data_IF_958540971111
#
_entry.id   IF_958540971111
#
_cell.length_a   1.000
_cell.length_b   1.000
_cell.length_c   1.000
_cell.angle_alpha   90.00
_cell.angle_beta   90.00
_cell.angle_gamma   90.00
#
_symmetry.space_group_name_H-M   'P 1'
#
loop_
_entity.id
_entity.type
_entity.pdbx_description
1 polymer ?
#
# COMPACT_ATOMS: atom_id res chain seq x y z
N UNK A 1 -19.39 -23.61 13.95
CA UNK A 1 -18.59 -22.21 13.56
C UNK A 1 -18.26 -22.34 12.29
N UNK A 2 -18.49 -20.55 11.42
CA UNK A 2 -18.32 -21.21 10.26
C UNK A 2 -16.91 -21.20 9.63
N UNK A 3 -16.98 -22.46 8.40
CA UNK A 3 -15.43 -22.91 8.49
C UNK A 3 -15.06 -21.82 6.97
N UNK A 4 -15.38 -20.97 6.96
CA UNK A 4 -14.35 -20.40 5.87
C UNK A 4 -13.24 -19.26 6.26
N UNK A 5 -12.20 -19.50 5.63
CA UNK A 5 -10.99 -18.99 5.87
C UNK A 5 -11.22 -17.38 5.54
N UNK A 6 -11.07 -17.00 7.02
CA UNK A 6 -11.36 -15.56 7.38
C UNK A 6 -10.46 -14.31 6.05
N UNK A 7 -9.10 -14.90 5.74
CA UNK A 7 -8.17 -14.33 4.63
C UNK A 7 -9.04 -13.71 3.69
N UNK A 8 -10.08 -14.70 2.87
CA UNK A 8 -10.73 -14.71 1.07
C UNK A 8 -11.80 -13.33 1.21
N UNK A 9 -12.40 -13.39 2.67
CA UNK A 9 -13.68 -12.62 3.17
C UNK A 9 -13.21 -10.94 3.26
N UNK A 10 -11.71 -11.09 4.16
CA UNK A 10 -11.26 -10.04 4.37
C UNK A 10 -10.72 -8.89 3.37
N UNK A 11 -9.96 -9.95 2.08
CA UNK A 11 -9.63 -9.53 1.38
C UNK A 11 -10.04 -9.07 0.19
N UNK A 12 -11.66 -10.09 0.25
CA UNK A 12 -12.46 -8.99 -0.66
C UNK A 12 -12.84 -7.52 -0.13
N UNK A 13 -13.45 -7.44 1.19
CA UNK A 13 -13.89 -6.70 1.88
C UNK A 13 -12.84 -5.19 1.69
N UNK A 14 -11.94 -5.65 1.68
CA UNK A 14 -10.58 -4.66 1.52
C UNK A 14 -10.47 -3.75 -0.17
N UNK A 15 -10.69 -5.03 -0.95
CA UNK A 15 -10.33 -3.90 -2.43
C UNK A 15 -11.94 -3.94 -3.04
N UNK A 16 -12.99 -4.05 -2.13
CA UNK A 16 -14.21 -3.40 -2.55
C UNK A 16 -14.34 -2.11 -1.45
N UNK A 17 -14.05 -1.62 -0.30
CA UNK A 17 -13.65 -0.63 0.37
C UNK A 17 -12.47 0.58 -0.53
N UNK A 18 -11.17 0.03 -1.27
CA UNK A 18 -10.37 0.88 -2.13
C UNK A 18 -11.39 1.33 -3.35
N UNK A 19 -11.76 0.25 -3.57
CA UNK A 19 -12.51 0.39 -4.69
C UNK A 19 -14.01 1.58 -5.20
N UNK A 20 -14.08 2.14 -3.80
CA UNK A 20 -15.47 3.14 -3.66
C UNK A 20 -14.77 4.19 -4.02
N UNK A 21 -15.99 5.34 -4.73
CA UNK A 21 -15.37 6.50 -5.43
C UNK A 21 -14.97 7.08 -4.25
N UNK A 22 -15.26 7.76 -3.02
CA UNK A 22 -15.34 8.16 -1.43
C UNK A 22 -14.22 7.54 -0.84
N UNK A 23 -13.03 6.53 -1.17
CA UNK A 23 -12.15 6.17 -0.52
C UNK A 23 -11.21 7.28 -1.54
N UNK A 24 -10.59 8.31 -0.25
CA UNK A 24 -9.81 9.29 -0.84
C UNK A 24 -8.67 8.91 -0.12
N UNK A 25 -7.03 9.18 -1.03
CA UNK A 25 -6.35 9.04 -0.06
C UNK A 25 -5.32 9.50 -1.17
N UNK A 26 -4.11 9.91 -0.99
CA UNK A 26 -2.71 10.89 -1.72
C UNK A 26 -1.43 10.44 -1.11
N UNK A 27 -0.85 9.96 -2.36
CA UNK A 27 0.51 9.70 -2.37
C UNK A 27 1.44 10.68 -1.49
N UNK A 28 2.44 9.60 -0.53
CA UNK A 28 3.17 10.19 0.63
C UNK A 28 3.87 11.44 -0.05
N UNK A 29 3.95 12.82 0.70
CA UNK A 29 4.77 13.48 -0.08
C UNK A 29 6.41 13.67 -0.07
N UNK A 30 6.68 13.65 -1.03
CA UNK A 30 7.99 13.05 -1.57
C UNK A 30 8.77 14.44 -2.72
N UNK A 31 9.90 14.60 -2.40
CA UNK A 31 10.83 15.27 -2.92
C UNK A 31 10.42 14.60 -4.65
N UNK A 32 10.74 16.36 -6.06
CA UNK A 32 11.08 15.53 -7.27
C UNK A 32 12.18 14.92 -7.37
N UNK A 33 12.99 14.98 -6.52
CA UNK A 33 14.58 14.36 -6.20
C UNK A 33 14.21 12.45 -6.14
N UNK A 34 13.62 12.69 -5.02
CA UNK A 34 13.19 11.22 -4.03
C UNK A 34 12.38 10.52 -5.32
N UNK A 35 11.49 11.03 -6.26
CA UNK A 35 10.48 10.39 -7.55
C UNK A 35 11.44 10.45 -8.11
N UNK A 36 12.33 10.94 -9.09
CA UNK A 36 13.25 10.68 -10.55
C UNK A 36 14.37 9.56 -9.59
N UNK A 37 14.37 9.48 -8.25
CA UNK A 37 15.50 8.38 -8.09
C UNK A 37 14.85 6.82 -8.39
N UNK A 38 13.96 6.83 -7.78
CA UNK A 38 13.03 5.80 -8.19
C UNK A 38 12.25 5.49 -9.79
N UNK A 39 11.93 6.62 -9.83
CA UNK A 39 11.53 6.28 -11.72
C UNK A 39 13.07 6.33 -12.40
N UNK A 40 14.04 6.07 -12.19
CA UNK A 40 15.49 5.71 -13.33
C UNK A 40 15.50 4.48 -13.41
N UNK A 41 15.36 4.04 -14.93
CA UNK A 41 15.60 2.81 -15.23
C UNK A 41 16.97 2.66 -15.48
N UNK A 42 17.92 3.10 -15.36
CA UNK A 42 19.22 2.23 -15.48
C UNK A 42 19.24 1.11 -14.60
N UNK A 43 20.38 0.34 -14.82
CA UNK A 43 20.91 -0.59 -14.24
C UNK A 43 20.97 -0.87 -12.89
N UNK A 44 21.99 0.01 -12.00
CA UNK A 44 22.28 0.38 -11.12
C UNK A 44 21.58 0.83 -10.19
N UNK A 45 20.10 1.43 -10.77
CA UNK A 45 19.06 2.40 -10.25
C UNK A 45 17.60 1.11 -10.10
N UNK A 46 17.64 -0.15 -10.68
CA UNK A 46 17.10 -0.79 -10.66
C UNK A 46 17.40 -1.69 -9.42
N UNK A 47 18.82 -2.25 -9.09
CA UNK A 47 19.45 -3.09 -8.42
C UNK A 47 19.61 -2.22 -7.28
N UNK A 48 19.27 -0.96 -7.02
CA UNK A 48 18.98 -0.38 -5.86
C UNK A 48 17.45 -0.21 -5.52
N UNK A 49 16.46 -0.31 -6.57
CA UNK A 49 15.10 -0.23 -6.54
C UNK A 49 14.63 -1.50 -5.95
N UNK A 50 15.55 -2.78 -5.83
CA UNK A 50 14.99 -4.09 -5.26
C UNK A 50 15.78 -4.11 -4.09
N UNK A 51 16.96 -3.24 -3.87
CA UNK A 51 17.14 -3.14 -2.37
C UNK A 51 16.03 -2.32 -1.25
N UNK A 52 15.53 -1.28 -1.85
CA UNK A 52 14.44 -0.28 -1.69
C UNK A 52 13.13 -0.84 -1.15
N UNK A 53 12.75 -2.10 -2.61
CA UNK A 53 11.65 -2.81 -2.22
C UNK A 53 11.55 -3.34 -0.76
N UNK A 54 12.82 -4.59 -1.09
CA UNK A 54 12.96 -5.18 0.59
C UNK A 54 12.71 -4.51 1.70
N UNK A 55 13.40 -3.09 1.85
CA UNK A 55 13.39 -2.52 3.07
C UNK A 55 11.76 -1.58 2.83
N UNK A 56 11.69 -1.47 2.05
CA UNK A 56 9.63 -0.90 2.52
C UNK A 56 8.81 -2.16 2.93
N UNK A 57 8.69 -3.28 2.24
CA UNK A 57 7.96 -4.57 2.76
C UNK A 57 8.14 -4.44 4.07
N UNK A 58 9.74 -4.50 4.72
CA UNK A 58 9.99 -4.59 6.33
C UNK A 58 9.03 -3.73 6.59
N UNK A 59 9.34 -2.15 6.82
CA UNK A 59 8.55 -1.29 7.28
C UNK A 59 6.94 -1.21 6.91
N UNK A 60 6.53 -1.67 6.32
CA UNK A 60 4.96 -1.49 6.00
C UNK A 60 4.38 -2.87 7.05
N UNK A 61 4.98 -3.86 7.10
CA UNK A 61 4.93 -4.98 7.97
C UNK A 61 5.14 -4.64 9.17
N UNK A 62 6.25 -3.96 9.81
CA UNK A 62 6.16 -3.13 10.97
C UNK A 62 5.18 -2.34 11.46
N UNK A 63 4.61 -1.70 10.60
CA UNK A 63 3.78 -0.30 10.79
C UNK A 63 2.76 -1.02 10.82
N UNK A 64 2.57 -1.71 10.18
CA UNK A 64 1.03 -2.27 10.29
C UNK A 64 0.72 -2.89 11.38
N UNK A 65 1.55 -4.17 12.24
CA UNK A 65 1.80 -4.32 13.04
C UNK A 65 1.25 -3.61 14.71
N UNK A 66 1.97 -1.92 14.23
CA UNK A 66 1.79 -1.33 15.22
C UNK A 66 0.53 -0.73 15.01
N UNK A 67 -0.26 -0.29 13.58
CA UNK A 67 -1.00 0.00 13.78
C UNK A 67 -2.40 -0.79 14.77
N UNK A 68 -2.28 -1.99 14.32
CA UNK A 68 -3.49 -3.07 14.67
C UNK A 68 -3.52 -2.76 16.28
N UNK A 69 -2.01 -3.01 16.68
CA UNK A 69 -2.23 -3.08 18.23
C UNK A 69 -2.52 -1.58 18.72
N UNK A 70 -2.43 -0.53 18.31
CA UNK A 70 -3.09 0.44 18.82
C UNK A 70 -4.45 0.80 18.36
N UNK A 71 -4.93 0.12 17.19
CA UNK A 71 -6.29 0.53 16.71
C UNK A 71 -7.37 -0.92 17.17
N UNK A 72 -6.86 -1.72 17.58
CA UNK A 72 -7.77 -3.03 18.07
C UNK A 72 -6.88 -3.78 19.41
N UNK A 73 -7.23 -3.05 20.44
CA UNK A 73 -6.82 -3.23 21.89
C UNK A 73 -7.13 -4.49 22.22
N UNK A 74 -8.12 -5.31 22.06
CA UNK A 74 -8.39 -6.60 22.46
C UNK A 74 -8.09 -7.08 21.34
N UNK A 75 -7.82 -7.13 20.49
CA UNK A 75 -7.75 -7.84 19.06
C UNK A 75 -6.59 -9.20 19.41
N UNK A 76 -6.68 -10.37 18.63
CA UNK A 76 -5.66 -11.61 18.94
C UNK A 76 -4.95 -11.74 18.12
N UNK A 77 -3.50 -12.52 18.22
CA UNK A 77 -2.90 -12.73 17.17
C UNK A 77 -3.29 -13.67 16.24
N UNK A 78 -4.50 -14.67 15.85
CA UNK A 78 -5.04 -14.90 15.09
C UNK A 78 -5.69 -13.52 14.25
N UNK A 79 -6.34 -12.80 14.17
CA UNK A 79 -6.98 -11.76 13.87
C UNK A 79 -5.92 -10.77 13.57
N UNK A 80 -4.95 -10.28 14.30
CA UNK A 80 -3.67 -9.56 13.88
C UNK A 80 -3.17 -10.54 12.65
N UNK A 81 -3.30 -11.46 12.41
CA UNK A 81 -2.00 -12.32 11.60
C UNK A 81 -2.74 -11.94 10.72
N UNK A 82 -4.12 -12.38 10.01
CA UNK A 82 -5.29 -12.67 9.46
C UNK A 82 -5.50 -11.31 8.64
N UNK A 83 -5.55 -10.03 9.32
CA UNK A 83 -5.96 -8.88 8.54
C UNK A 83 -4.46 -8.09 8.61
N UNK A 84 -3.49 -8.11 9.33
CA UNK A 84 -2.53 -7.72 8.56
C UNK A 84 -1.74 -8.24 7.17
N UNK A 85 -2.34 -10.20 6.93
CA UNK A 85 -1.70 -10.51 5.62
C UNK A 85 -2.75 -10.24 4.55
N UNK A 86 -3.97 -9.64 4.60
CA UNK A 86 -4.55 -8.92 3.69
C UNK A 86 -4.46 -7.68 3.34
N UNK A 87 -3.99 -6.77 4.36
CA UNK A 87 -3.78 -5.63 4.00
C UNK A 87 -2.41 -5.34 3.89
N UNK A 88 -1.43 -6.45 4.11
CA UNK A 88 0.27 -6.45 3.59
C UNK A 88 0.00 -7.07 2.43
N UNK A 89 -1.07 -7.63 2.05
CA UNK A 89 -0.55 -8.57 0.47
C UNK A 89 -0.32 -7.62 -1.13
N UNK A 90 0.07 -7.74 -2.11
CA UNK A 90 0.75 -7.18 -3.45
C UNK A 90 -1.01 -6.72 -3.94
N UNK A 91 -2.33 -7.70 -4.01
CA UNK A 91 -3.57 -6.92 -4.65
C UNK A 91 -3.72 -5.84 -3.40
N UNK A 92 -3.98 -5.76 -2.24
CA UNK A 92 -3.45 -4.51 -1.85
C UNK A 92 -2.96 -3.27 -1.97
N UNK A 93 -1.78 -3.74 -1.88
CA UNK A 93 -0.65 -2.20 -2.21
C UNK A 93 -1.22 -2.54 -3.56
N UNK A 94 -1.42 -2.91 -4.81
CA UNK A 94 -1.49 -2.37 -5.97
C UNK A 94 -2.79 -1.66 -6.18
N UNK A 95 -4.13 -1.69 -5.47
CA UNK A 95 -5.21 -1.52 -5.48
C UNK A 95 -5.21 -0.15 -4.88
N UNK A 96 -4.33 0.18 -3.49
CA UNK A 96 -3.74 1.88 -3.07
C UNK A 96 -3.19 2.30 -3.87
N UNK A 97 -1.81 1.75 -4.85
CA UNK A 97 -1.12 2.52 -5.65
C UNK A 97 -2.20 2.83 -6.67
N UNK A 98 -2.93 2.19 -7.63
CA UNK A 98 -4.19 2.76 -8.30
C UNK A 98 -5.52 3.97 -7.96
N UNK A 99 -5.23 3.58 -6.67
CA UNK A 99 -6.80 4.75 -5.99
C UNK A 99 -6.08 6.27 -5.36
N UNK A 100 -4.47 6.02 -5.06
CA UNK A 100 -3.82 6.76 -4.68
C UNK A 100 -3.82 8.20 -5.43
N UNK A 101 -4.17 9.39 -4.99
CA UNK A 101 -4.27 10.58 -6.39
C UNK A 101 -2.52 11.34 -6.19
N UNK A 102 -2.63 11.21 -7.63
CA UNK A 102 -0.93 11.95 -8.38
C UNK A 102 -0.98 12.97 -8.09
N UNK A 103 -1.88 13.99 -7.83
CA UNK A 103 -2.54 15.48 -8.28
C UNK A 103 -1.63 16.54 -7.97
N UNK A 104 -0.62 16.15 -7.02
CA UNK A 104 0.45 16.63 -6.26
C UNK A 104 2.36 16.54 -7.07
N UNK A 105 2.34 15.83 -7.76
CA UNK A 105 3.59 15.49 -8.20
C UNK A 105 4.01 16.38 -9.32
N UNK A 106 5.33 16.57 -9.70
CA UNK A 106 5.21 17.35 -11.10
C UNK A 106 4.75 16.20 -12.36
N UNK A 107 4.55 17.24 -13.70
CA UNK A 107 4.53 16.68 -14.92
C UNK A 107 4.97 15.37 -15.14
N UNK A 108 6.10 15.58 -14.91
CA UNK A 108 7.37 14.17 -15.37
C UNK A 108 7.56 13.06 -14.55
N UNK A 109 6.73 13.20 -13.32
CA UNK A 109 6.45 12.05 -12.20
C UNK A 109 5.36 11.82 -12.58
N UNK A 110 4.45 12.30 -13.02
CA UNK A 110 2.63 11.95 -12.97
C UNK A 110 3.06 10.90 -14.20
N UNK A 111 3.65 11.14 -15.56
CA UNK A 111 3.58 10.82 -16.69
C UNK A 111 4.36 9.44 -16.44
N UNK A 112 5.25 9.35 -15.57
CA UNK A 112 6.10 8.05 -15.54
C UNK A 112 5.37 6.94 -14.25
N UNK A 113 4.37 7.78 -13.44
CA UNK A 113 3.43 6.82 -12.31
C UNK A 113 2.56 6.30 -13.54
N UNK A 114 1.68 7.03 -13.96
CA UNK A 114 0.27 6.72 -15.12
C UNK A 114 1.05 5.20 -15.70
N UNK A 115 2.22 5.39 -16.33
CA UNK A 115 2.78 4.47 -17.08
C UNK A 115 3.27 2.65 -16.35
N UNK A 116 3.70 3.44 -14.92
CA UNK A 116 3.82 2.64 -13.80
C UNK A 116 2.46 1.84 -13.15
N UNK A 117 1.01 2.49 -13.54
CA UNK A 117 -0.35 1.97 -13.50
C UNK A 117 -0.83 2.47 -12.13
N UNK A 118 0.01 3.66 -11.46
CA UNK A 118 -0.09 4.56 -10.15
C UNK A 118 -1.10 5.51 -10.42
N UNK A 119 -1.86 5.91 -9.91
CA UNK A 119 -3.42 6.70 -9.97
C UNK A 119 -4.13 6.94 -11.06
N UNK A 120 -4.15 5.73 -11.68
CA UNK A 120 -5.33 5.63 -12.44
C UNK A 120 -6.63 5.64 -12.47
N UNK A 121 -6.98 5.42 -11.27
CA UNK A 121 -8.41 5.67 -10.27
C UNK A 121 -8.98 4.39 -10.88
N UNK A 122 -10.30 3.73 -10.52
CA UNK A 122 -10.78 2.61 -10.86
C UNK A 122 -11.57 1.96 -11.93
N UNK A 123 -10.39 2.92 -13.27
CA UNK A 123 -11.33 2.80 -14.69
C UNK A 123 -9.46 1.73 -15.23
N UNK A 124 -9.05 1.56 -14.25
CA UNK A 124 -7.91 0.80 -14.84
C UNK A 124 -8.21 -0.81 -15.39
N UNK A 125 -8.08 -1.27 -16.26
CA UNK A 125 -8.35 -2.94 -16.87
C UNK A 125 -8.22 -3.89 -15.79
N UNK A 126 -8.08 -4.99 -16.38
CA UNK A 126 -7.93 -6.10 -15.51
C UNK A 126 -6.58 -6.13 -15.50
N UNK A 127 -5.82 -6.08 -14.24
CA UNK A 127 -4.20 -6.77 -14.09
C UNK A 127 -3.65 -8.11 -14.39
N UNK A 128 -3.28 -8.06 -15.04
CA UNK A 128 -1.79 -9.88 -14.27
C UNK A 128 -1.72 -9.37 -13.53
N UNK A 129 -1.67 -11.27 -13.15
CA UNK A 129 -0.52 -11.05 -11.88
C UNK A 129 0.85 -10.55 -11.71
N UNK A 130 1.47 -10.56 -12.65
CA UNK A 130 2.81 -9.46 -13.04
C UNK A 130 2.82 -8.18 -12.95
N UNK A 131 1.37 -7.46 -13.17
CA UNK A 131 1.57 -6.33 -13.31
C UNK A 131 0.91 -6.08 -11.91
N UNK A 132 0.06 -6.64 -10.94
CA UNK A 132 -0.34 -6.67 -9.67
C UNK A 132 1.29 -6.31 -8.73
N UNK A 133 1.95 -7.54 -9.21
CA UNK A 133 3.24 -7.76 -8.47
C UNK A 133 4.45 -6.70 -8.82
N UNK A 134 4.54 -6.48 -9.71
CA UNK A 134 5.11 -5.14 -10.35
C UNK A 134 4.84 -3.53 -9.38
N UNK A 135 3.39 -3.41 -9.88
CA UNK A 135 2.49 -2.43 -8.79
C UNK A 135 3.12 -2.13 -7.58
N UNK A 136 2.57 -3.08 -6.68
CA UNK A 136 3.15 -3.52 -5.28
C UNK A 136 4.67 -2.94 -5.16
N UNK A 137 5.56 -3.86 -5.82
CA UNK A 137 6.86 -3.95 -5.71
C UNK A 137 7.55 -2.03 -5.71
N UNK A 138 6.90 -1.66 -6.67
CA UNK A 138 6.87 0.10 -6.63
C UNK A 138 6.14 0.49 -5.53
N UNK A 139 5.05 0.20 -4.92
CA UNK A 139 4.56 0.85 -3.50
C UNK A 139 5.54 0.39 -2.73
N UNK A 140 5.90 -0.66 -2.29
CA UNK A 140 7.23 -0.48 -0.80
C UNK A 140 8.58 0.56 -1.36
N UNK A 141 8.89 -0.11 -2.88
CA UNK A 141 10.35 1.25 -3.13
C UNK A 141 9.96 3.01 -2.48
N UNK A 142 8.33 3.09 -2.65
CA UNK A 142 8.06 4.44 -2.59
C UNK A 142 7.94 4.50 -0.95
N UNK A 143 7.56 3.56 -0.08
CA UNK A 143 7.72 3.42 1.43
C UNK A 143 8.75 3.82 2.12
N UNK A 144 9.65 3.17 1.24
CA UNK A 144 11.74 2.93 1.55
C UNK A 144 11.90 4.43 1.52
N UNK A 145 11.61 5.06 0.75
CA UNK A 145 12.24 6.10 0.22
C UNK A 145 11.60 6.79 1.22
N UNK A 146 10.05 7.22 1.17
CA UNK A 146 9.51 8.24 2.50
C UNK A 146 10.17 7.94 3.73
N UNK A 147 10.10 6.80 4.13
CA UNK A 147 10.90 6.41 5.31
C UNK A 147 12.64 7.83 5.22
N UNK A 148 13.16 7.12 4.68
CA UNK A 148 14.66 7.40 4.43
C UNK A 148 14.33 9.70 4.59
N UNK A 149 13.55 9.95 3.98
CA UNK A 149 13.40 11.54 3.75
C UNK A 149 12.44 12.11 5.07
N UNK A 150 11.88 11.33 5.58
CA UNK A 150 11.10 11.82 6.84
C UNK A 150 10.82 10.81 7.91
N UNK A 151 11.45 10.21 8.42
CA UNK A 151 11.60 9.37 9.35
C UNK A 151 10.59 8.36 9.31
N UNK A 152 10.69 7.85 10.28
CA UNK A 152 9.91 6.34 10.89
C UNK A 152 7.85 7.08 11.32
N UNK A 153 8.63 8.03 12.34
CA UNK A 153 6.98 8.07 12.60
C UNK A 153 6.46 8.93 11.86
N UNK A 154 6.70 9.60 11.12
CA UNK A 154 5.97 10.55 9.58
C UNK A 154 5.60 9.16 8.91
N UNK A 155 6.44 8.15 8.61
CA UNK A 155 5.55 6.69 7.67
C UNK A 155 4.73 6.25 8.65
N UNK A 156 4.61 6.24 9.98
CA UNK A 156 3.57 5.66 10.94
C UNK A 156 2.32 6.24 10.91
N UNK A 157 2.35 8.17 10.54
CA UNK A 157 1.32 8.81 10.62
C UNK A 157 0.62 8.71 9.47
N UNK A 158 1.54 8.86 8.12
CA UNK A 158 0.81 8.74 6.80
C UNK A 158 0.48 7.38 6.68
N UNK A 159 0.66 6.08 7.12
CA UNK A 159 0.06 4.82 6.85
C UNK A 159 -1.21 4.79 7.81
N UNK A 160 -1.25 5.32 9.03
CA UNK A 160 -2.21 5.66 9.99
C UNK A 160 -3.06 6.22 9.12
N UNK A 161 -3.01 7.02 8.25
CA UNK A 161 -3.97 8.16 7.95
C UNK A 161 -5.00 6.92 7.05
N UNK A 162 -3.88 6.29 6.15
CA UNK A 162 -4.23 5.51 4.63
C UNK A 162 -4.96 4.38 5.04
N UNK A 163 -4.79 3.61 6.58
CA UNK A 163 -5.40 2.09 6.14
C UNK A 163 -6.33 2.42 7.90
N UNK A 164 -6.48 3.25 8.36
CA UNK A 164 -7.24 2.98 9.73
C UNK A 164 -9.09 3.10 9.27
N UNK A 165 -9.28 3.75 7.89
CA UNK A 165 -10.45 2.74 7.70
C UNK A 165 -10.54 1.75 7.32
N UNK A 166 -9.55 0.58 6.24
CA UNK A 166 -9.05 -0.37 6.13
C UNK A 166 -8.91 -1.38 6.82
N UNK A 167 -8.83 -1.07 8.34
CA UNK A 167 -8.70 -2.00 9.41
C UNK A 167 -9.59 -2.25 10.34
N UNK A 168 -10.92 -1.15 9.95
CA UNK A 168 -12.15 -1.14 10.39
C UNK A 168 -12.54 -2.35 9.41
N UNK A 169 -12.90 -1.79 8.22
CA UNK A 169 -13.47 -3.03 7.11
C UNK A 169 -12.38 -4.63 7.18
N UNK A 170 -11.74 -4.53 7.24
CA UNK A 170 -11.21 -5.90 7.51
C UNK A 170 -11.50 -6.32 8.89
N UNK A 171 -11.46 -6.17 10.00
CA UNK A 171 -11.70 -6.51 11.27
C UNK A 171 -13.24 -6.91 11.14
N UNK A 172 -14.15 -5.88 10.85
CA UNK A 172 -15.71 -6.65 10.13
C UNK A 172 -15.91 -8.16 9.52
N UNK A 173 -15.54 -8.11 8.37
CA UNK A 173 -15.06 -9.05 7.36
C UNK A 173 -14.50 -10.00 8.15
N UNK A 174 -13.67 -10.15 9.29
CA UNK A 174 -12.67 -11.05 10.07
C UNK A 174 -14.30 -11.58 10.91
N UNK A 175 -15.50 -11.23 11.53
CA UNK A 175 -16.27 -11.40 12.17
C UNK A 175 -17.42 -12.15 12.06
N UNK A 176 -17.25 -12.08 10.91
CA UNK A 176 -18.50 -12.41 9.84
C UNK A 176 -18.40 -13.91 9.27
#
# INVERSE_FOLDING_TARGET
>A
MSKFPAYPAIQRALLDAIAQPHFNAALPPLSDEAWASILETSRDATEENDRLEFMGDALMYATLGRQLYRQLPNGTPDLYSNVRSALHSNATFSRLAEKLDIFAVSGKVLTALTAKTFGEGTSAPFKSWPQVKATADLFETVIAVYYMERGFETLCDWVNELYRPLILVAKQAYLE
#
